data_IF_252903217757
#
_entry.id   IF_252903217757
#
_cell.length_a   1.000
_cell.length_b   1.000
_cell.length_c   1.000
_cell.angle_alpha   90.00
_cell.angle_beta   90.00
_cell.angle_gamma   90.00
#
_symmetry.space_group_name_H-M   'P 1'
#
loop_
_entity.id
_entity.type
_entity.pdbx_description
1 polymer ?
#
# COMPACT_ATOMS: atom_id res chain seq x y z
N UNK A 1 -25.58 4.46 -63.37
CA UNK A 1 -26.42 3.27 -63.25
C UNK A 1 -25.59 2.76 -62.34
N UNK A 2 -25.42 1.99 -61.51
CA UNK A 2 -24.88 0.94 -60.34
C UNK A 2 -23.55 0.38 -60.81
N UNK A 3 -22.91 0.49 -59.67
CA UNK A 3 -22.74 -0.10 -58.61
C UNK A 3 -22.50 -1.84 -58.56
N UNK A 4 -21.32 -2.43 -57.92
CA UNK A 4 -21.32 -3.82 -57.57
C UNK A 4 -20.88 -4.88 -58.16
N UNK A 5 -19.03 -4.75 -58.03
CA UNK A 5 -18.39 -6.20 -58.38
C UNK A 5 -16.95 -6.32 -57.25
N UNK A 6 -17.68 -5.82 -55.48
CA UNK A 6 -16.31 -6.20 -55.19
C UNK A 6 -17.02 -6.78 -54.08
N UNK A 7 -16.70 -8.40 -53.94
CA UNK A 7 -16.63 -9.32 -53.12
C UNK A 7 -16.11 -10.67 -53.17
N UNK A 8 -14.56 -10.28 -53.48
CA UNK A 8 -13.32 -10.23 -52.24
C UNK A 8 -13.51 -11.69 -51.77
N UNK A 9 -13.22 -12.56 -52.60
CA UNK A 9 -12.96 -13.97 -52.65
C UNK A 9 -11.83 -14.24 -51.21
N UNK A 10 -11.37 -13.20 -50.63
CA UNK A 10 -10.53 -13.24 -49.22
C UNK A 10 -10.58 -14.38 -48.59
N UNK A 11 -12.17 -14.80 -48.12
CA UNK A 11 -12.79 -15.28 -46.92
C UNK A 11 -12.23 -16.75 -46.75
N UNK A 12 -11.44 -17.27 -48.15
CA UNK A 12 -11.57 -18.99 -48.26
C UNK A 12 -10.04 -19.34 -47.90
N UNK A 13 -9.43 -18.70 -47.52
CA UNK A 13 -8.08 -19.21 -47.56
C UNK A 13 -7.69 -19.23 -45.92
N UNK A 14 -8.30 -18.75 -45.05
CA UNK A 14 -8.29 -19.30 -43.53
C UNK A 14 -8.04 -20.55 -42.93
N UNK A 15 -8.29 -21.86 -43.84
CA UNK A 15 -8.14 -22.89 -42.70
C UNK A 15 -7.12 -24.01 -43.46
N UNK A 16 -6.45 -24.65 -42.78
CA UNK A 16 -5.39 -25.72 -42.84
C UNK A 16 -4.05 -25.38 -43.42
N UNK A 17 -3.31 -24.59 -41.97
CA UNK A 17 -1.85 -25.58 -41.89
C UNK A 17 -1.57 -25.24 -40.68
N UNK A 18 -1.40 -26.50 -39.98
CA UNK A 18 -1.25 -26.55 -38.51
C UNK A 18 0.11 -27.18 -37.95
N UNK A 19 0.72 -26.60 -36.37
CA UNK A 19 1.29 -27.67 -36.07
C UNK A 19 2.68 -27.65 -36.28
N UNK A 20 3.70 -27.02 -35.14
CA UNK A 20 4.57 -27.77 -34.66
C UNK A 20 6.11 -27.24 -34.37
N UNK A 21 6.18 -27.09 -32.71
CA UNK A 21 6.97 -26.56 -31.96
C UNK A 21 7.61 -27.13 -30.51
N UNK A 22 7.81 -28.33 -30.32
CA UNK A 22 8.12 -28.42 -28.54
C UNK A 22 7.90 -27.18 -27.86
N UNK A 23 7.16 -28.01 -26.60
CA UNK A 23 7.40 -27.20 -25.33
C UNK A 23 8.49 -27.57 -24.83
N UNK A 24 9.57 -26.81 -24.72
CA UNK A 24 10.59 -26.62 -23.70
C UNK A 24 9.89 -26.35 -22.59
N UNK A 25 10.59 -26.81 -21.29
CA UNK A 25 10.19 -27.04 -20.24
C UNK A 25 9.88 -25.65 -19.59
N UNK A 26 8.67 -25.62 -19.37
CA UNK A 26 8.18 -24.44 -19.03
C UNK A 26 8.12 -24.43 -17.28
N UNK A 27 9.19 -24.22 -16.55
CA UNK A 27 9.03 -24.25 -15.18
C UNK A 27 8.73 -22.95 -14.81
N UNK A 28 7.26 -22.51 -14.99
CA UNK A 28 6.30 -21.95 -14.43
C UNK A 28 6.32 -21.60 -12.56
N UNK A 29 7.38 -21.16 -12.34
CA UNK A 29 6.65 -20.68 -10.30
C UNK A 29 5.90 -20.65 -10.35
N UNK A 30 5.17 -21.28 -9.60
CA UNK A 30 3.43 -21.25 -9.16
C UNK A 30 3.61 -19.78 -8.08
N UNK A 31 2.81 -18.69 -8.27
CA UNK A 31 3.06 -18.06 -7.58
C UNK A 31 2.54 -18.27 -5.97
N UNK A 32 3.71 -18.60 -5.02
CA UNK A 32 3.57 -18.87 -3.72
C UNK A 32 3.93 -17.11 -3.27
N UNK A 33 2.40 -16.49 -3.61
CA UNK A 33 1.94 -15.38 -2.85
C UNK A 33 1.62 -16.10 -1.22
N UNK A 34 2.40 -15.80 -0.60
CA UNK A 34 2.72 -16.28 0.51
C UNK A 34 1.79 -15.35 1.73
N UNK A 35 1.95 -13.97 0.79
CA UNK A 35 1.06 -13.01 1.76
C UNK A 35 0.52 -11.94 0.52
N UNK A 36 -0.77 -11.72 0.93
CA UNK A 36 -1.58 -10.25 0.50
C UNK A 36 -1.01 -8.97 1.22
N UNK A 37 -0.96 -8.15 0.64
CA UNK A 37 -0.90 -6.91 0.95
C UNK A 37 -1.47 -5.58 0.40
N UNK A 38 -2.32 -4.93 0.96
CA UNK A 38 -2.97 -3.76 0.76
C UNK A 38 -1.90 -2.79 1.28
N UNK A 39 -2.65 -1.37 -0.12
CA UNK A 39 -2.02 -0.10 0.46
C UNK A 39 -2.59 1.27 0.40
N UNK A 40 -3.00 2.09 1.42
CA UNK A 40 -3.94 3.11 1.72
C UNK A 40 -3.32 4.35 0.68
N UNK A 41 -3.85 5.15 0.13
CA UNK A 41 -3.60 6.61 0.08
C UNK A 41 -2.83 7.04 1.23
N UNK A 42 -1.81 7.89 0.17
CA UNK A 42 -1.01 8.92 1.11
C UNK A 42 -1.84 10.31 1.34
N UNK A 43 -1.38 10.87 2.75
CA UNK A 43 -1.26 11.87 3.55
C UNK A 43 -0.06 12.49 3.66
N UNK A 44 0.27 13.98 2.95
CA UNK A 44 1.22 14.47 3.21
C UNK A 44 1.38 15.70 4.44
N UNK A 45 2.04 15.61 5.43
CA UNK A 45 1.96 16.00 6.67
C UNK A 45 2.32 17.83 6.27
N UNK A 46 3.09 18.07 5.27
CA UNK A 46 3.10 19.34 4.74
C UNK A 46 2.67 20.13 3.23
N UNK A 47 2.33 21.24 3.18
CA UNK A 47 2.17 21.59 1.80
C UNK A 47 3.56 22.20 1.49
N UNK A 48 4.05 21.61 0.03
CA UNK A 48 5.15 22.42 -0.40
C UNK A 48 5.04 23.02 -2.03
N UNK A 49 5.84 23.93 -2.13
CA UNK A 49 6.03 24.24 -3.63
C UNK A 49 6.99 23.92 -4.24
N UNK A 50 6.43 22.83 -5.10
CA UNK A 50 6.55 22.21 -6.65
C UNK A 50 8.67 21.74 -6.65
N UNK A 51 9.48 22.23 -6.20
CA UNK A 51 10.73 21.89 -6.41
C UNK A 51 11.67 21.10 -5.80
N UNK A 52 12.09 20.93 -4.67
CA UNK A 52 12.84 19.73 -4.15
C UNK A 52 12.38 19.91 -2.31
N UNK A 53 12.35 17.70 -3.18
CA UNK A 53 12.24 16.85 -1.76
C UNK A 53 10.78 16.30 -1.71
N UNK A 54 10.99 14.64 -1.76
CA UNK A 54 9.98 14.19 -1.24
C UNK A 54 9.05 14.41 0.60
N UNK A 55 8.17 14.55 0.71
CA UNK A 55 7.68 15.41 1.83
C UNK A 55 7.05 14.37 2.81
N UNK A 56 7.03 14.56 4.17
CA UNK A 56 6.45 13.86 5.25
C UNK A 56 5.11 13.82 5.02
N UNK A 57 5.29 12.38 4.25
CA UNK A 57 3.78 11.47 3.90
C UNK A 57 3.55 10.48 4.85
N UNK A 58 2.39 10.01 5.22
CA UNK A 58 1.94 8.94 5.88
C UNK A 58 0.73 8.03 5.38
N UNK A 59 0.94 7.17 5.27
CA UNK A 59 -0.34 6.04 4.47
C UNK A 59 -0.16 4.26 5.49
N UNK A 60 -1.60 3.66 5.18
CA UNK A 60 -1.59 2.50 6.42
C UNK A 60 -0.91 1.56 4.71
N UNK A 61 -0.63 0.23 5.88
CA UNK A 61 -0.38 -0.64 4.67
C UNK A 61 -0.84 -2.20 5.50
N UNK A 62 -2.03 -2.85 5.35
CA UNK A 62 -2.40 -4.79 5.56
C UNK A 62 -1.45 -5.49 4.55
N UNK A 63 -1.49 -6.24 5.13
CA UNK A 63 -0.56 -7.63 5.23
C UNK A 63 -1.67 -8.74 5.55
N UNK A 64 -1.85 -9.59 5.18
CA UNK A 64 -2.86 -11.08 5.32
C UNK A 64 -1.72 -11.83 5.10
N UNK A 65 -1.73 -12.71 5.96
CA UNK A 65 -0.82 -14.17 5.79
C UNK A 65 -1.75 -15.29 5.39
N UNK A 66 -1.51 -15.71 4.22
CA UNK A 66 -2.67 -16.70 3.45
C UNK A 66 -2.31 -18.13 4.14
N UNK A 67 -1.39 -18.34 4.88
CA UNK A 67 -1.62 -19.39 5.87
C UNK A 67 -2.05 -19.53 7.36
N UNK A 68 -1.99 -18.30 7.45
CA UNK A 68 -2.80 -18.18 9.13
C UNK A 68 -4.22 -17.47 8.69
N UNK A 69 -4.13 -16.45 8.07
CA UNK A 69 -5.12 -15.74 7.55
C UNK A 69 -4.98 -14.79 8.74
N UNK A 70 -3.92 -14.17 9.26
CA UNK A 70 -3.92 -13.14 10.12
C UNK A 70 -3.67 -11.98 9.19
N UNK A 71 -4.68 -10.92 9.64
CA UNK A 71 -3.87 -9.81 9.30
C UNK A 71 -3.32 -8.62 10.01
N UNK A 72 -2.37 -7.80 9.61
CA UNK A 72 -1.62 -7.30 10.76
C UNK A 72 -1.75 -5.63 9.55
N UNK A 73 -1.58 -4.59 10.57
CA UNK A 73 -1.80 -3.44 9.89
C UNK A 73 -0.66 -2.43 10.38
N UNK A 74 0.31 -1.91 9.64
CA UNK A 74 0.90 -1.01 9.85
C UNK A 74 0.64 0.54 9.34
N UNK A 75 1.46 1.53 10.13
CA UNK A 75 1.71 2.89 9.81
C UNK A 75 2.92 3.35 8.82
N UNK A 76 2.89 3.34 7.28
CA UNK A 76 4.22 4.02 7.04
C UNK A 76 4.14 5.31 7.16
N UNK A 77 5.43 5.76 7.50
CA UNK A 77 6.12 7.03 7.34
C UNK A 77 7.24 7.45 6.46
N UNK A 78 6.73 8.28 5.57
CA UNK A 78 7.85 8.34 4.08
C UNK A 78 8.15 9.80 4.40
N UNK A 79 9.44 9.57 4.38
CA UNK A 79 10.55 11.22 4.78
C UNK A 79 11.56 10.77 3.08
N UNK A 80 11.91 12.21 2.56
CA UNK A 80 12.99 12.57 1.84
C UNK A 80 14.36 12.27 2.36
N UNK A 81 15.50 11.87 1.53
CA UNK A 81 16.47 11.41 1.73
C UNK A 81 17.35 12.22 1.85
N UNK A 82 17.39 13.72 2.14
CA UNK A 82 18.32 14.19 1.94
C UNK A 82 18.08 15.08 3.91
N UNK A 83 19.16 14.62 4.23
CA UNK A 83 19.52 15.27 5.76
C UNK A 83 18.78 14.74 7.00
N UNK A 84 18.41 13.25 6.77
CA UNK A 84 17.15 12.47 8.09
C UNK A 84 18.55 11.88 8.80
N UNK A 85 18.88 11.98 10.17
CA UNK A 85 19.00 11.26 11.31
C UNK A 85 18.40 10.15 11.35
N UNK A 86 19.54 9.29 12.02
CA UNK A 86 18.69 7.49 12.03
C UNK A 86 17.12 7.86 12.58
N UNK A 87 16.04 7.23 12.19
CA UNK A 87 14.69 7.17 12.87
C UNK A 87 14.61 6.48 13.62
N UNK A 88 14.22 6.84 14.79
CA UNK A 88 13.74 6.33 16.38
C UNK A 88 12.63 5.67 16.21
N UNK A 89 11.45 6.45 15.26
CA UNK A 89 10.15 6.14 15.78
C UNK A 89 9.44 6.98 15.18
N UNK A 90 7.50 6.49 15.29
CA UNK A 90 6.62 7.06 14.98
C UNK A 90 5.82 6.78 16.05
N UNK A 91 5.02 7.86 16.65
CA UNK A 91 4.01 7.53 17.32
C UNK A 91 2.61 8.83 17.06
N UNK A 92 1.47 7.94 17.15
CA UNK A 92 0.01 8.89 17.17
C UNK A 92 -0.39 9.21 17.97
N UNK A 93 -1.12 10.68 18.04
CA UNK A 93 -2.13 11.49 19.15
C UNK A 93 -3.76 10.79 18.74
N UNK A 94 -4.00 10.44 19.70
CA UNK A 94 -5.49 10.23 19.27
C UNK A 94 -6.53 10.64 20.60
N UNK A 95 -7.08 11.77 20.40
CA UNK A 95 -7.57 12.91 21.52
C UNK A 95 -6.56 13.43 21.62
N UNK A 96 -6.22 13.37 23.63
CA UNK A 96 -5.23 13.30 24.08
C UNK A 96 -3.66 12.87 24.60
N UNK A 97 -4.25 11.68 23.80
CA UNK A 97 -3.37 10.49 24.24
C UNK A 97 -2.22 10.09 23.10
N UNK A 98 -0.67 10.28 23.13
CA UNK A 98 -0.01 9.85 22.92
C UNK A 98 0.30 8.05 22.91
N UNK A 99 0.52 7.66 21.47
CA UNK A 99 0.68 5.80 21.13
C UNK A 99 1.76 5.68 20.71
N UNK A 100 3.14 5.18 21.41
CA UNK A 100 4.27 4.92 20.60
C UNK A 100 3.97 3.84 19.77
N UNK A 101 4.05 3.68 18.15
CA UNK A 101 3.93 2.56 17.28
C UNK A 101 5.14 1.95 17.58
N UNK A 102 4.92 0.71 17.40
CA UNK A 102 5.98 -0.43 17.43
C UNK A 102 6.95 -0.54 16.20
N UNK A 103 8.15 0.22 15.95
CA UNK A 103 8.81 0.16 14.40
C UNK A 103 8.44 -0.96 14.32
N UNK A 104 8.74 -1.98 12.75
CA UNK A 104 8.54 -2.64 12.71
C UNK A 104 10.01 -2.98 11.42
N UNK A 105 9.91 -2.04 10.29
CA UNK A 105 11.25 -2.07 9.33
C UNK A 105 11.25 -0.29 9.41
N UNK A 106 12.55 -0.45 8.56
CA UNK A 106 13.09 1.05 7.98
C UNK A 106 13.53 0.55 6.12
N UNK A 107 13.09 0.98 5.37
CA UNK A 107 13.41 0.94 4.07
C UNK A 107 14.31 2.29 3.97
N UNK A 108 15.31 1.97 3.50
CA UNK A 108 16.29 3.04 2.87
C UNK A 108 16.73 3.40 1.56
N UNK A 109 15.90 3.12 0.39
CA UNK A 109 16.12 3.08 -0.79
C UNK A 109 15.93 4.52 -1.66
N UNK A 110 15.27 5.05 -2.14
CA UNK A 110 15.16 6.41 -2.54
C UNK A 110 14.36 7.49 -1.78
N UNK A 111 13.49 6.95 -0.62
CA UNK A 111 13.15 7.12 0.38
C UNK A 111 12.72 6.83 1.43
N UNK A 112 13.16 7.37 2.78
CA UNK A 112 13.33 6.79 4.09
C UNK A 112 11.58 6.26 4.30
N UNK A 113 11.38 5.12 4.46
CA UNK A 113 9.94 4.48 5.03
C UNK A 113 10.06 3.82 6.52
N UNK A 114 9.45 4.31 7.03
CA UNK A 114 9.38 3.68 8.36
C UNK A 114 7.76 2.94 8.40
N UNK A 115 8.68 1.76 8.52
CA UNK A 115 6.83 1.19 8.71
C UNK A 115 6.88 0.79 10.19
N UNK A 116 5.52 0.67 10.88
CA UNK A 116 5.24 0.69 12.45
C UNK A 116 3.92 0.05 12.50
N UNK A 117 3.96 -1.06 13.30
CA UNK A 117 2.67 -1.95 13.66
C UNK A 117 1.77 -0.65 14.23
N UNK A 118 0.71 -1.46 13.90
CA UNK A 118 -0.66 -0.76 14.74
C UNK A 118 -1.44 -1.84 15.44
N UNK A 119 -1.58 -1.65 16.53
CA UNK A 119 -2.17 -2.60 17.29
C UNK A 119 -3.67 -2.87 16.86
N UNK A 120 -4.19 -3.60 17.40
CA UNK A 120 -6.07 -3.92 17.33
C UNK A 120 -6.56 -2.78 18.51
N UNK A 121 -6.09 -2.75 19.53
CA UNK A 121 -6.73 -1.83 20.12
C UNK A 121 -6.77 -0.35 19.90
N UNK A 122 -5.54 0.27 19.03
CA UNK A 122 -5.77 1.69 18.41
C UNK A 122 -6.62 1.60 16.98
N UNK A 123 -6.41 0.66 16.45
CA UNK A 123 -7.35 0.87 14.93
C UNK A 123 -8.84 1.58 15.30
N UNK A 124 -9.57 0.90 16.30
CA UNK A 124 -11.00 1.68 16.80
C UNK A 124 -10.83 2.87 17.13
N UNK A 125 -9.46 3.49 18.14
CA UNK A 125 -9.24 4.85 18.17
C UNK A 125 -9.09 5.72 17.47
N UNK A 126 -8.31 5.16 16.32
CA UNK A 126 -8.35 6.03 15.20
C UNK A 126 -9.51 6.48 14.42
N UNK A 127 -10.36 5.31 14.01
CA UNK A 127 -11.83 5.64 13.86
C UNK A 127 -12.36 6.60 14.79
N UNK A 128 -12.61 6.69 16.00
CA UNK A 128 -13.40 7.66 16.69
C UNK A 128 -12.76 9.00 17.36
N UNK A 129 -11.24 9.00 16.57
CA UNK A 129 -10.61 10.35 17.47
C UNK A 129 -11.00 10.94 16.65
N UNK A 130 -11.35 12.63 17.45
CA UNK A 130 -11.80 14.05 16.15
C UNK A 130 -10.13 14.95 15.79
N UNK A 131 -9.45 14.27 16.85
CA UNK A 131 -8.16 15.12 16.55
C UNK A 131 -6.87 13.97 16.54
N UNK A 132 -6.25 13.93 15.79
CA UNK A 132 -5.19 12.80 15.08
C UNK A 132 -3.97 13.86 14.93
N UNK A 133 -2.96 13.41 15.83
CA UNK A 133 -1.58 13.95 15.66
C UNK A 133 -0.65 12.51 15.16
N UNK A 134 0.01 13.39 14.60
CA UNK A 134 1.26 12.27 13.93
C UNK A 134 2.78 12.60 14.77
N UNK A 135 3.64 11.93 15.31
CA UNK A 135 4.86 12.75 15.51
C UNK A 135 6.09 11.24 14.68
N UNK A 136 7.33 11.64 14.56
CA UNK A 136 8.05 11.35 14.16
C UNK A 136 9.14 11.72 15.02
N UNK A 137 10.03 10.92 15.08
CA UNK A 137 11.05 11.25 15.99
C UNK A 137 12.52 10.50 15.20
N UNK A 138 13.72 10.99 15.43
CA UNK A 138 14.68 10.47 15.15
C UNK A 138 16.11 11.40 16.43
N UNK A 139 17.45 10.94 15.88
CA UNK A 139 18.24 11.28 17.39
C UNK A 139 18.46 12.60 17.47
N UNK A 140 18.17 13.71 16.97
CA UNK A 140 18.04 14.54 16.44
C UNK A 140 17.00 15.63 17.32
N UNK A 141 15.82 14.99 16.85
CA UNK A 141 14.76 16.00 17.68
C UNK A 141 13.46 14.93 16.74
N UNK A 142 12.15 15.38 17.96
CA UNK A 142 10.77 15.02 17.73
C UNK A 142 10.45 15.72 16.75
N UNK A 143 9.31 15.43 15.71
CA UNK A 143 8.45 16.51 14.77
C UNK A 143 7.43 16.30 15.16
N UNK A 144 6.23 16.86 15.47
CA UNK A 144 4.63 16.68 15.75
C UNK A 144 4.07 17.53 14.35
N UNK A 145 3.16 16.57 13.77
CA UNK A 145 1.99 17.29 12.91
C UNK A 145 0.56 16.77 13.66
N UNK A 146 -0.07 17.91 13.39
CA UNK A 146 -1.28 17.60 14.08
C UNK A 146 -2.10 17.76 12.36
N UNK A 147 -2.83 17.05 12.17
CA UNK A 147 -3.55 16.49 10.88
C UNK A 147 -5.05 17.60 11.02
N UNK A 148 -5.18 18.32 9.73
CA UNK A 148 -6.47 18.97 9.73
C UNK A 148 -7.97 18.41 9.33
N UNK A 149 -8.94 19.00 9.93
CA UNK A 149 -9.70 18.21 9.77
C UNK A 149 -10.14 17.15 8.14
N UNK A 150 -9.49 17.70 7.56
CA UNK A 150 -10.00 16.93 5.98
C UNK A 150 -8.57 16.37 6.34
N UNK A 151 -7.84 16.06 6.21
CA UNK A 151 -6.57 14.86 6.64
C UNK A 151 -7.07 14.16 7.51
N UNK A 152 -7.53 14.51 8.78
CA UNK A 152 -8.16 13.68 9.84
C UNK A 152 -9.08 12.44 9.46
N UNK A 153 -10.44 13.05 8.71
CA UNK A 153 -11.41 12.79 7.55
C UNK A 153 -10.89 11.40 6.64
N UNK A 154 -9.49 12.10 5.91
CA UNK A 154 -8.71 10.75 5.14
C UNK A 154 -7.97 10.02 5.62
N UNK A 155 -7.65 10.13 6.28
CA UNK A 155 -6.86 9.18 7.75
C UNK A 155 -7.79 8.31 8.14
N UNK A 156 -8.90 8.45 8.64
CA UNK A 156 -10.21 7.54 9.42
C UNK A 156 -10.49 6.83 8.16
N UNK A 157 -10.67 7.63 7.19
CA UNK A 157 -11.40 6.77 5.54
C UNK A 157 -10.45 5.81 5.01
N UNK A 158 -9.15 6.26 4.82
CA UNK A 158 -7.90 5.30 4.44
C UNK A 158 -7.36 3.79 5.07
N UNK A 159 -8.09 4.22 6.01
CA UNK A 159 -8.08 2.97 7.39
C UNK A 159 -8.74 2.30 6.81
N UNK A 160 -10.28 3.01 7.02
CA UNK A 160 -11.60 1.89 6.93
C UNK A 160 -11.91 1.02 5.61
N UNK A 161 -11.47 2.11 4.74
CA UNK A 161 -11.48 1.51 3.27
C UNK A 161 -10.25 0.10 3.41
N UNK A 162 -9.00 0.08 3.96
CA UNK A 162 -8.03 -0.88 4.19
C UNK A 162 -8.44 -1.90 4.51
N UNK A 163 -9.34 -1.88 5.53
CA UNK A 163 -9.56 -2.93 6.06
C UNK A 163 -10.51 -3.84 5.34
N UNK A 164 -11.60 -2.87 4.91
CA UNK A 164 -12.58 -3.97 4.00
C UNK A 164 -12.05 -4.33 2.96
N UNK A 165 -11.06 -3.46 2.22
CA UNK A 165 -10.06 -4.11 0.98
C UNK A 165 -9.64 -5.71 1.62
N UNK A 166 -8.38 -5.41 2.35
CA UNK A 166 -7.95 -6.68 3.08
C UNK A 166 -9.10 -7.71 3.23
N UNK A 167 -9.59 -7.32 3.91
CA UNK A 167 -11.06 -8.54 4.71
C UNK A 167 -11.68 -9.30 3.73
N UNK A 168 -12.53 -7.98 2.50
CA UNK A 168 -13.23 -8.58 1.58
C UNK A 168 -12.53 -9.53 0.60
N UNK A 169 -11.30 -9.74 0.52
CA UNK A 169 -10.52 -10.62 -0.32
C UNK A 169 -10.34 -12.12 0.24
N UNK A 170 -10.26 -12.68 -0.89
CA UNK A 170 -10.91 -14.54 -0.65
C UNK A 170 -9.63 -15.08 0.15
N UNK A 171 -9.49 -15.73 1.39
CA UNK A 171 -8.26 -16.08 1.48
C UNK A 171 -7.78 -17.28 0.08
N UNK A 172 -6.42 -16.99 -0.44
CA UNK A 172 -5.94 -18.21 -1.37
C UNK A 172 -5.91 -19.05 -0.69
N UNK A 173 -6.43 -20.31 -1.42
CA UNK A 173 -6.65 -21.23 -0.87
C UNK A 173 -5.11 -21.74 -1.78
N UNK A 174 -3.65 -21.86 -1.07
CA UNK A 174 -2.87 -22.85 -1.86
C UNK A 174 -2.50 -24.50 -1.56
N UNK A 175 -3.71 -24.82 -2.69
CA UNK A 175 -3.85 -26.34 -2.89
C UNK A 175 -2.21 -26.54 -2.85
N UNK A 176 -1.55 -27.31 -1.89
CA UNK A 176 -0.12 -28.14 -2.05
C UNK A 176 -0.65 -29.56 -2.24
N UNK A 177 -0.21 -29.57 -3.40
CA UNK A 177 -0.39 -31.30 -4.36
C UNK A 177 1.14 -31.92 -3.72
#
# INVERSE_FOLDING_TARGET
>A
MSFTRISSIFLLFSVFVSCSGTKAYVVTPEPTLEQQTAISKEICLRKFLLVFGKRPCVYFKAERDNSTGLVQYFLLYEIGTFDVDLPIGVSLKLGDTWHNLKRTNTDYSDTIVISSAISSEIIPKVGESQNIGISYTNRKETINYYLSSGQTASFQSNLSKLIRTIESEPKLNINKK
#
